data_IF_363819777491
#
_entry.id   IF_363819777491
#
_cell.length_a   1.000
_cell.length_b   1.000
_cell.length_c   1.000
_cell.angle_alpha   90.00
_cell.angle_beta   90.00
_cell.angle_gamma   90.00
#
_symmetry.space_group_name_H-M   'P 1'
#
loop_
_entity.id
_entity.type
_entity.pdbx_description
1 polymer ?
#
# COMPACT_ATOMS: atom_id res chain seq x y z
N UNK A 1 -94.17 -16.85 27.08
CA UNK A 1 -94.07 -17.57 27.76
C UNK A 1 -94.16 -19.03 26.88
N UNK A 2 -92.79 -19.71 26.41
CA UNK A 2 -91.89 -20.43 28.07
C UNK A 2 -90.55 -20.78 27.42
N UNK A 3 -90.00 -20.32 28.05
CA UNK A 3 -87.97 -20.55 27.62
C UNK A 3 -87.82 -22.58 28.09
N UNK A 4 -86.87 -23.63 27.53
CA UNK A 4 -85.62 -23.93 28.23
C UNK A 4 -84.46 -23.60 28.09
N UNK A 5 -83.86 -23.51 29.04
CA UNK A 5 -82.26 -23.81 28.74
C UNK A 5 -81.69 -24.85 27.51
N UNK A 6 -80.63 -23.72 27.40
CA UNK A 6 -79.47 -24.45 26.55
C UNK A 6 -78.44 -25.18 27.38
N UNK A 7 -77.99 -26.41 27.30
CA UNK A 7 -77.03 -26.75 28.21
C UNK A 7 -75.19 -27.01 27.15
N UNK A 8 -74.68 -26.63 27.58
CA UNK A 8 -73.06 -26.45 27.09
C UNK A 8 -72.09 -28.22 27.13
N UNK A 9 -72.39 -28.45 26.07
CA UNK A 9 -71.12 -29.53 25.61
C UNK A 9 -70.49 -29.17 24.23
N UNK A 10 -69.19 -28.49 24.49
CA UNK A 10 -68.49 -27.87 24.09
C UNK A 10 -67.21 -28.47 24.07
N UNK A 11 -66.91 -29.65 23.57
CA UNK A 11 -65.86 -30.49 22.95
C UNK A 11 -65.65 -31.19 21.69
N UNK A 12 -64.93 -30.26 21.35
CA UNK A 12 -64.06 -30.88 19.77
C UNK A 12 -65.02 -30.53 18.29
N UNK A 13 -64.14 -29.42 17.86
CA UNK A 13 -63.43 -29.97 16.50
C UNK A 13 -62.97 -28.64 16.59
N UNK A 14 -61.94 -28.53 16.25
CA UNK A 14 -60.77 -27.44 15.84
C UNK A 14 -60.39 -28.03 14.37
N UNK A 15 -60.99 -27.31 13.49
CA UNK A 15 -60.50 -27.56 11.99
C UNK A 15 -60.60 -26.33 11.48
N UNK A 16 -60.02 -25.18 11.77
CA UNK A 16 -59.96 -23.71 10.85
C UNK A 16 -58.31 -23.64 10.20
N UNK A 17 -58.26 -24.44 8.92
CA UNK A 17 -57.19 -24.07 8.40
C UNK A 17 -57.52 -22.42 7.46
N UNK A 18 -57.04 -21.95 8.67
CA UNK A 18 -56.42 -20.13 8.04
C UNK A 18 -55.32 -20.42 7.43
N UNK A 19 -55.65 -19.75 5.84
CA UNK A 19 -54.40 -19.60 5.06
C UNK A 19 -54.28 -17.93 5.03
N UNK A 20 -53.59 -17.19 6.33
CA UNK A 20 -53.59 -16.07 6.53
C UNK A 20 -52.30 -15.85 6.40
N UNK A 21 -51.66 -15.47 5.59
CA UNK A 21 -50.40 -14.25 5.21
C UNK A 21 -49.30 -15.12 5.35
N UNK A 22 -48.74 -16.25 4.10
CA UNK A 22 -47.47 -16.66 3.62
C UNK A 22 -46.66 -14.78 2.83
N UNK A 23 -47.57 -13.99 2.43
CA UNK A 23 -46.73 -12.74 2.22
C UNK A 23 -45.64 -12.13 2.77
N UNK A 24 -44.88 -13.12 3.79
CA UNK A 24 -43.51 -12.44 4.10
C UNK A 24 -42.91 -12.61 3.09
N UNK A 25 -41.78 -11.80 2.45
CA UNK A 25 -41.11 -12.00 1.30
C UNK A 25 -40.20 -12.50 2.75
N UNK A 26 -39.52 -13.78 2.53
CA UNK A 26 -38.37 -14.27 3.14
C UNK A 26 -37.27 -13.82 1.94
N UNK A 27 -36.59 -12.38 2.04
CA UNK A 27 -35.60 -12.04 1.95
C UNK A 27 -34.43 -13.37 2.05
N UNK A 28 -34.12 -13.50 1.08
CA UNK A 28 -33.10 -14.43 0.85
C UNK A 28 -32.15 -13.93 1.40
N UNK A 29 -31.82 -14.39 3.04
CA UNK A 29 -30.33 -13.72 3.32
C UNK A 29 -29.11 -14.20 2.89
N UNK A 30 -28.52 -13.03 2.82
CA UNK A 30 -27.18 -13.20 2.17
C UNK A 30 -26.14 -14.62 2.96
N UNK A 31 -25.63 -14.83 1.99
CA UNK A 31 -24.65 -15.92 2.92
C UNK A 31 -23.90 -15.45 3.91
N UNK A 32 -23.27 -16.05 5.21
CA UNK A 32 -22.75 -15.12 6.27
C UNK A 32 -21.26 -14.69 5.68
N UNK A 33 -20.72 -15.58 4.67
CA UNK A 33 -19.46 -15.26 3.69
C UNK A 33 -19.55 -13.99 2.74
N UNK A 34 -20.93 -13.48 1.98
CA UNK A 34 -21.16 -12.50 1.46
C UNK A 34 -21.11 -11.64 2.26
N UNK A 35 -21.80 -11.41 3.71
CA UNK A 35 -21.66 -10.35 4.66
C UNK A 35 -20.40 -10.64 5.06
N UNK A 36 -19.62 -11.33 5.38
CA UNK A 36 -18.19 -10.84 5.68
C UNK A 36 -17.24 -10.13 5.31
N UNK A 37 -17.13 -10.62 3.39
CA UNK A 37 -16.78 -10.03 2.66
C UNK A 37 -17.25 -8.72 2.44
N UNK A 38 -18.88 -8.47 2.23
CA UNK A 38 -19.26 -7.22 2.53
C UNK A 38 -18.51 -5.94 3.35
N UNK A 39 -19.20 -6.41 4.77
CA UNK A 39 -18.41 -5.94 5.99
C UNK A 39 -16.70 -5.55 5.83
N UNK A 40 -15.92 -6.64 5.11
CA UNK A 40 -14.62 -6.15 5.61
C UNK A 40 -14.64 -5.11 4.71
N UNK A 41 -15.11 -5.05 3.12
CA UNK A 41 -14.97 -4.19 2.01
C UNK A 41 -15.26 -3.13 2.28
N UNK A 42 -16.30 -2.67 3.41
CA UNK A 42 -16.97 -1.48 3.40
C UNK A 42 -15.82 -0.63 4.67
N UNK A 43 -15.35 -2.04 5.86
CA UNK A 43 -14.48 -1.26 7.09
C UNK A 43 -13.16 -0.55 5.64
N UNK A 44 -12.24 -1.51 4.77
CA UNK A 44 -11.33 -0.97 4.34
C UNK A 44 -11.61 0.51 3.76
N UNK A 45 -12.66 0.21 2.29
CA UNK A 45 -13.11 1.75 1.87
C UNK A 45 -13.33 2.91 2.96
N UNK A 46 -13.69 2.59 4.00
CA UNK A 46 -14.38 3.71 4.86
C UNK A 46 -12.86 4.11 5.37
N UNK A 47 -11.87 3.37 5.67
CA UNK A 47 -10.61 4.26 6.38
C UNK A 47 -9.47 4.38 4.67
N UNK A 48 -9.44 3.59 3.60
CA UNK A 48 -9.21 4.41 2.17
C UNK A 48 -9.97 5.41 2.50
N UNK A 49 -11.02 6.02 2.20
CA UNK A 49 -11.87 7.27 1.63
C UNK A 49 -11.23 8.34 2.71
N UNK A 50 -11.34 7.96 4.21
CA UNK A 50 -11.04 9.08 5.04
C UNK A 50 -9.35 9.55 4.93
N UNK A 51 -8.57 8.90 4.15
CA UNK A 51 -6.91 9.18 4.12
C UNK A 51 -7.56 9.97 3.03
N UNK A 52 -7.93 9.23 1.44
CA UNK A 52 -7.70 10.22 0.07
C UNK A 52 -8.56 11.49 0.04
N UNK A 53 -9.54 11.75 0.32
CA UNK A 53 -10.49 12.64 0.03
C UNK A 53 -10.21 13.67 1.20
N UNK A 54 -9.18 14.09 2.10
CA UNK A 54 -8.59 15.02 2.79
C UNK A 54 -7.17 15.15 1.41
N UNK A 55 -6.56 14.30 1.32
CA UNK A 55 -5.40 14.18 0.41
C UNK A 55 -5.64 15.57 -0.74
N UNK A 56 -6.78 14.51 -1.48
CA UNK A 56 -7.07 15.28 -2.85
C UNK A 56 -7.71 16.97 -2.78
N UNK A 57 -8.45 17.15 -1.52
CA UNK A 57 -8.71 18.54 -1.28
C UNK A 57 -7.72 19.27 -0.71
N UNK A 58 -6.33 18.75 -0.34
CA UNK A 58 -5.40 19.48 -0.18
C UNK A 58 -4.91 19.89 -0.89
N UNK A 59 -4.67 18.93 -2.03
CA UNK A 59 -4.07 19.36 -3.36
C UNK A 59 -4.58 20.60 -4.26
N UNK A 60 -6.47 20.43 -4.17
CA UNK A 60 -7.17 21.39 -4.93
C UNK A 60 -6.93 22.82 -4.18
N UNK A 61 -6.48 22.43 -2.53
CA UNK A 61 -6.55 24.13 -2.15
C UNK A 61 -5.21 24.68 -1.50
N UNK A 62 -4.67 24.21 -2.60
CA UNK A 62 -2.73 24.34 -2.96
C UNK A 62 -2.55 25.44 -3.80
N UNK A 63 -3.78 26.09 -4.14
CA UNK A 63 -3.57 27.43 -5.92
C UNK A 63 -3.23 28.58 -4.89
N UNK A 64 -3.23 29.04 -3.84
CA UNK A 64 -2.88 30.51 -2.71
C UNK A 64 -1.37 30.81 -3.00
N UNK A 65 -1.71 32.17 -3.18
CA UNK A 65 -0.79 32.77 -2.79
C UNK A 65 -0.01 33.27 -1.45
N UNK A 66 -0.60 33.34 -0.44
CA UNK A 66 -0.36 32.92 1.08
C UNK A 66 0.18 31.65 0.93
N UNK A 67 1.74 31.19 1.13
CA UNK A 67 2.60 30.12 1.46
C UNK A 67 2.72 30.31 3.39
N UNK A 68 2.53 29.13 3.54
CA UNK A 68 2.71 28.71 5.28
C UNK A 68 3.77 27.03 5.28
N UNK A 69 4.72 27.26 6.39
CA UNK A 69 5.19 26.05 6.42
C UNK A 69 4.30 24.71 6.70
N UNK A 70 4.97 23.11 6.05
CA UNK A 70 4.04 22.39 6.08
C UNK A 70 4.23 22.23 7.82
N UNK A 71 3.23 21.57 7.70
CA UNK A 71 3.17 21.30 9.55
C UNK A 71 4.35 19.85 9.74
N UNK A 72 4.64 20.39 10.98
CA UNK A 72 6.36 19.23 10.86
C UNK A 72 6.23 17.67 11.03
N UNK A 73 4.90 17.73 11.50
CA UNK A 73 4.38 16.48 11.88
C UNK A 73 4.02 15.20 10.25
N UNK A 74 3.08 16.09 9.78
CA UNK A 74 3.08 15.81 8.21
C UNK A 74 4.72 15.47 7.57
N UNK A 75 5.26 16.75 7.57
CA UNK A 75 7.00 16.79 6.38
C UNK A 75 7.77 15.16 7.51
N UNK A 76 7.66 14.92 8.54
CA UNK A 76 8.76 13.87 9.28
C UNK A 76 7.61 12.65 8.83
N UNK A 77 6.16 12.27 8.54
CA UNK A 77 5.49 11.14 8.59
C UNK A 77 5.81 11.13 6.71
N UNK A 78 5.62 11.84 6.18
CA UNK A 78 6.26 12.01 4.43
C UNK A 78 7.24 11.42 4.51
N UNK A 79 8.25 11.85 5.02
CA UNK A 79 9.85 11.70 4.60
C UNK A 79 9.87 10.05 4.89
N UNK A 80 9.79 9.65 6.24
CA UNK A 80 9.65 8.02 7.18
C UNK A 80 8.96 7.12 5.37
N UNK A 81 7.57 7.60 5.10
CA UNK A 81 7.05 6.72 4.08
C UNK A 81 7.52 6.67 2.90
N UNK A 82 8.29 8.34 2.31
CA UNK A 82 8.96 8.27 1.23
C UNK A 82 10.37 7.50 1.17
N UNK A 83 11.06 7.58 2.33
CA UNK A 83 12.66 6.41 2.17
C UNK A 83 11.99 4.95 2.61
N UNK A 84 10.71 4.63 3.23
CA UNK A 84 10.76 3.37 3.68
C UNK A 84 10.30 2.75 1.98
N UNK A 85 9.19 3.64 1.36
CA UNK A 85 8.95 3.37 0.02
C UNK A 85 9.64 3.79 -1.44
N UNK A 86 11.03 4.28 -1.03
CA UNK A 86 12.10 4.08 -1.86
C UNK A 86 11.23 5.51 -2.87
N UNK A 87 10.72 6.42 -2.66
CA UNK A 87 9.58 7.43 -3.35
C UNK A 87 10.70 8.67 -3.81
N UNK A 88 10.90 8.97 -4.92
CA UNK A 88 12.12 10.08 -4.64
C UNK A 88 10.87 11.72 -4.06
N UNK A 89 11.53 12.65 -3.20
CA UNK A 89 11.04 13.55 -2.95
C UNK A 89 11.19 14.40 -3.76
N UNK A 90 10.41 14.89 -4.94
CA UNK A 90 10.08 15.85 -5.33
C UNK A 90 9.92 16.90 -4.90
N UNK A 91 10.60 17.91 -5.14
CA UNK A 91 10.20 19.08 -4.11
C UNK A 91 10.82 18.62 -2.43
N UNK A 92 11.45 19.50 -1.65
CA UNK A 92 10.96 19.72 -0.42
C UNK A 92 9.48 20.61 -0.47
N UNK A 93 8.45 20.25 -0.15
CA UNK A 93 7.32 21.32 0.12
C UNK A 93 7.60 22.15 1.09
N UNK A 94 8.41 23.25 1.01
CA UNK A 94 8.68 24.37 2.45
C UNK A 94 7.79 24.95 2.09
N UNK A 95 6.59 25.09 1.64
CA UNK A 95 5.59 26.52 2.12
C UNK A 95 4.16 25.95 1.06
N UNK A 96 3.12 25.78 1.80
CA UNK A 96 2.09 25.21 1.34
C UNK A 96 1.08 26.19 1.63
N UNK A 97 -0.40 26.32 0.99
CA UNK A 97 -1.48 27.07 1.85
C UNK A 97 -1.82 26.57 2.81
N UNK A 98 -2.62 27.26 4.11
CA UNK A 98 -2.79 26.64 5.06
C UNK A 98 -3.91 25.91 5.25
N UNK A 99 -4.68 25.51 4.10
CA UNK A 99 -6.23 25.06 4.12
C UNK A 99 -5.31 23.72 3.30
N UNK A 100 -4.14 24.00 2.58
CA UNK A 100 -3.43 22.39 1.92
C UNK A 100 -3.35 22.19 3.52
N UNK A 101 -2.17 22.83 4.38
CA UNK A 101 -1.97 21.82 5.74
C UNK A 101 -2.76 21.52 6.51
N UNK A 102 -4.03 22.44 6.74
CA UNK A 102 -4.85 21.64 7.20
C UNK A 102 -5.43 20.01 6.64
N UNK A 103 -5.85 20.22 5.55
CA UNK A 103 -5.95 19.09 5.06
C UNK A 103 -5.50 17.49 5.10
N UNK A 104 -4.29 17.76 4.56
CA UNK A 104 -3.25 17.02 4.85
C UNK A 104 -2.74 16.65 6.60
N UNK A 105 -2.98 17.60 7.14
CA UNK A 105 -2.56 16.97 8.52
C UNK A 105 -3.89 16.14 9.21
N UNK A 106 -5.80 16.12 8.00
CA UNK A 106 -6.67 15.40 8.58
C UNK A 106 -6.48 14.31 8.05
N UNK A 107 -5.12 13.98 6.49
CA UNK A 107 -5.54 12.64 5.66
C UNK A 107 -4.75 12.13 6.60
N UNK A 108 -3.52 12.63 8.05
CA UNK A 108 -2.77 11.56 8.40
C UNK A 108 -3.49 11.09 9.70
N UNK A 109 -4.17 11.66 10.31
CA UNK A 109 -5.29 11.42 12.14
C UNK A 109 -6.38 11.21 11.42
N UNK A 110 -7.27 10.93 10.26
CA UNK A 110 -8.47 10.59 10.51
C UNK A 110 -8.59 9.11 10.42
N UNK A 111 -7.54 8.03 9.12
CA UNK A 111 -7.55 6.96 9.23
C UNK A 111 -7.19 6.38 10.54
N UNK A 112 -6.15 6.96 11.31
CA UNK A 112 -5.54 6.50 12.71
C UNK A 112 -7.19 5.97 13.79
N UNK A 113 -7.51 7.52 13.50
CA UNK A 113 -8.96 7.63 14.64
C UNK A 113 -9.93 6.72 14.42
N UNK A 114 -10.01 6.27 12.67
CA UNK A 114 -11.42 5.15 12.86
C UNK A 114 -10.91 4.13 12.84
N UNK A 115 -9.65 3.99 12.59
CA UNK A 115 -9.02 2.42 13.17
C UNK A 115 -9.45 2.43 14.12
N UNK A 116 -8.69 3.11 15.26
CA UNK A 116 -8.75 3.32 16.64
C UNK A 116 -9.82 2.88 17.43
N UNK A 117 -11.03 3.40 16.61
CA UNK A 117 -12.19 3.38 16.96
C UNK A 117 -13.06 2.25 16.85
N UNK A 118 -12.65 1.68 15.40
CA UNK A 118 -13.52 0.87 15.46
C UNK A 118 -12.32 -0.80 16.26
N UNK A 119 -11.74 -0.31 16.26
CA UNK A 119 -11.10 -1.61 17.29
C UNK A 119 -11.85 -1.25 18.69
N UNK A 120 -11.60 -0.53 18.84
CA UNK A 120 -12.43 -0.12 20.66
C UNK A 120 -13.40 -0.76 20.25
N UNK A 121 -14.47 -0.54 19.32
CA UNK A 121 -15.59 -1.09 18.93
C UNK A 121 -15.84 -2.58 19.15
N UNK A 122 -14.94 -2.86 18.20
CA UNK A 122 -14.71 -4.42 17.95
C UNK A 122 -14.71 -4.90 19.47
N UNK A 123 -13.24 -4.79 20.18
CA UNK A 123 -13.23 -5.36 21.20
C UNK A 123 -14.29 -5.01 22.25
N UNK A 124 -14.92 -4.30 22.66
CA UNK A 124 -16.05 -4.19 23.65
C UNK A 124 -17.34 -4.93 23.25
N UNK A 125 -17.58 -4.78 21.71
CA UNK A 125 -18.73 -5.21 21.30
C UNK A 125 -18.93 -6.47 20.60
N UNK A 126 -18.11 -6.46 19.84
CA UNK A 126 -16.93 -7.58 19.14
C UNK A 126 -17.69 -7.58 17.84
N UNK A 127 -18.27 -6.17 17.19
CA UNK A 127 -18.94 -5.72 16.11
C UNK A 127 -17.99 -4.75 16.01
N UNK A 128 -17.90 -4.02 14.42
CA UNK A 128 -18.08 -2.44 14.06
C UNK A 128 -18.47 -2.51 13.67
N UNK A 129 -19.01 -0.93 13.32
CA UNK A 129 -20.36 -0.11 12.45
C UNK A 129 -20.72 -1.09 10.87
N UNK A 130 -19.25 -1.39 10.12
CA UNK A 130 -20.06 -2.02 8.88
C UNK A 130 -20.84 -3.42 9.64
N UNK A 131 -19.41 -4.57 10.27
CA UNK A 131 -20.01 -5.28 10.73
C UNK A 131 -21.16 -5.50 11.50
N UNK A 132 -21.87 -4.30 12.38
CA UNK A 132 -23.21 -4.39 12.65
C UNK A 132 -24.26 -4.21 11.40
N UNK A 133 -23.99 -3.51 10.65
CA UNK A 133 -24.85 -3.66 9.25
C UNK A 133 -24.78 -4.78 8.55
N UNK A 134 -24.21 -5.28 8.02
CA UNK A 134 -23.76 -6.81 7.92
C UNK A 134 -24.46 -7.82 8.43
N UNK A 135 -24.47 -7.54 10.44
CA UNK A 135 -25.37 -8.30 11.30
C UNK A 135 -24.19 -9.65 11.78
N UNK A 136 -22.77 -9.37 11.64
CA UNK A 136 -21.90 -10.09 11.79
C UNK A 136 -21.74 -10.02 13.00
N UNK A 137 -21.16 -10.92 13.98
CA UNK A 137 -20.45 -10.91 15.13
C UNK A 137 -19.47 -11.77 15.07
N UNK A 138 -17.85 -10.92 16.21
CA UNK A 138 -17.11 -11.55 16.37
C UNK A 138 -16.87 -11.67 17.82
N UNK A 139 -16.73 -13.40 18.21
CA UNK A 139 -17.43 -13.68 19.54
C UNK A 139 -15.79 -14.28 19.59
N UNK A 140 -15.63 -14.72 21.34
CA UNK A 140 -14.26 -16.00 21.90
C UNK A 140 -15.40 -17.30 22.06
N UNK A 141 -14.91 -18.19 22.29
CA UNK A 141 -14.61 -19.64 22.35
C UNK A 141 -16.02 -19.91 23.31
N UNK A 142 -16.02 -18.67 24.83
CA UNK A 142 -17.37 -18.76 25.31
C UNK A 142 -18.36 -17.94 24.95
N UNK A 143 -18.47 -17.41 23.67
CA UNK A 143 -19.36 -16.50 23.48
C UNK A 143 -19.20 -14.79 23.44
N UNK A 144 -18.15 -14.53 24.47
CA UNK A 144 -18.67 -12.86 25.14
C UNK A 144 -17.56 -12.33 24.07
N UNK A 145 -17.55 -10.70 24.02
CA UNK A 145 -16.72 -10.04 22.96
C UNK A 145 -14.99 -10.43 23.49
N UNK A 146 -14.14 -10.25 22.31
CA UNK A 146 -13.06 -10.67 22.22
C UNK A 146 -11.81 -9.75 23.21
N UNK A 147 -12.68 -8.96 23.88
CA UNK A 147 -11.59 -7.97 24.43
C UNK A 147 -10.41 -7.33 23.76
N UNK A 148 -9.54 -6.07 24.52
CA UNK A 148 -8.62 -5.12 24.02
C UNK A 148 -7.37 -6.44 23.39
N UNK A 149 -7.23 -7.00 24.14
CA UNK A 149 -5.55 -8.04 23.57
C UNK A 149 -6.33 -9.14 22.71
N UNK A 150 -7.68 -9.54 22.77
CA UNK A 150 -7.73 -10.76 21.73
C UNK A 150 -8.10 -9.69 20.30
N UNK A 151 -8.64 -9.03 20.06
CA UNK A 151 -8.92 -7.84 19.04
C UNK A 151 -7.52 -7.47 18.64
N UNK A 152 -6.62 -7.13 19.37
CA UNK A 152 -5.36 -6.51 18.75
C UNK A 152 -4.32 -7.16 18.10
N UNK A 153 -4.15 -9.09 18.79
CA UNK A 153 -3.93 -10.09 18.15
C UNK A 153 -4.59 -10.64 16.98
N UNK A 154 -5.61 -10.67 17.22
CA UNK A 154 -6.49 -10.92 15.54
C UNK A 154 -6.15 -9.81 14.50
N UNK A 155 -6.95 -8.87 14.88
CA UNK A 155 -6.72 -7.52 13.95
C UNK A 155 -5.75 -7.06 13.07
N UNK A 156 -4.62 -7.04 14.57
CA UNK A 156 -3.36 -5.97 14.22
C UNK A 156 -2.30 -7.03 13.43
N UNK A 157 -2.29 -8.19 14.55
CA UNK A 157 -1.17 -9.09 13.94
C UNK A 157 -1.48 -9.99 13.02
N UNK A 158 -2.60 -10.83 13.14
CA UNK A 158 -3.00 -11.62 12.45
C UNK A 158 -3.28 -11.09 10.95
N UNK A 159 -4.67 -10.46 10.77
CA UNK A 159 -5.39 -9.97 9.82
C UNK A 159 -4.11 -8.83 8.81
N UNK A 160 -3.82 -8.01 9.45
CA UNK A 160 -2.88 -6.59 8.78
C UNK A 160 -1.37 -6.99 8.80
N UNK A 161 -0.85 -7.61 9.88
CA UNK A 161 0.68 -7.69 10.41
C UNK A 161 1.31 -8.68 9.53
N UNK A 162 0.99 -9.98 10.01
CA UNK A 162 1.24 -11.08 9.22
C UNK A 162 1.45 -11.44 7.49
N UNK A 163 0.09 -10.79 7.12
CA UNK A 163 0.22 -10.72 5.52
C UNK A 163 0.81 -9.20 4.99
N UNK A 164 0.62 -8.35 5.13
CA UNK A 164 1.25 -7.41 4.40
C UNK A 164 2.85 -7.01 5.01
N UNK A 165 3.27 -7.60 6.15
CA UNK A 165 4.75 -8.28 6.70
C UNK A 165 5.82 -8.90 6.23
N UNK A 166 4.74 -10.30 5.59
CA UNK A 166 5.37 -11.50 4.62
C UNK A 166 5.34 -10.43 3.07
N UNK A 167 4.40 -9.73 2.99
CA UNK A 167 4.26 -9.17 1.63
C UNK A 167 5.68 -8.33 1.43
N UNK A 168 5.92 -7.54 2.51
CA UNK A 168 6.83 -6.38 2.47
C UNK A 168 8.18 -7.51 2.39
N UNK A 169 8.69 -8.25 3.35
CA UNK A 169 10.26 -9.32 3.09
C UNK A 169 10.20 -9.49 2.07
N UNK A 170 9.29 -10.25 0.93
CA UNK A 170 9.37 -10.88 -0.24
C UNK A 170 9.57 -9.06 -1.11
N UNK A 171 8.40 -8.30 -0.98
CA UNK A 171 9.42 -7.21 -1.70
C UNK A 171 10.25 -6.84 -1.79
N UNK A 172 10.29 -6.36 -0.31
CA UNK A 172 12.43 -6.33 0.10
C UNK A 172 13.05 -7.17 -0.65
N UNK A 173 13.44 -8.31 -0.43
CA UNK A 173 14.19 -9.28 -0.79
C UNK A 173 14.63 -9.78 -2.08
N UNK A 174 13.23 -10.09 -2.63
CA UNK A 174 13.40 -10.17 -3.88
C UNK A 174 13.62 -9.07 -5.33
N UNK A 175 14.23 -8.01 -4.71
CA UNK A 175 14.51 -6.82 -5.89
C UNK A 175 13.30 -6.20 -6.02
N UNK A 176 12.41 -6.63 -6.10
CA UNK A 176 11.16 -5.91 -6.37
C UNK A 176 10.99 -4.66 -5.85
N UNK A 177 11.65 -3.96 -4.75
CA UNK A 177 12.14 -2.49 -4.24
C UNK A 177 12.41 -1.75 -5.76
N UNK A 178 11.68 -0.08 -5.66
CA UNK A 178 10.89 0.46 -5.14
C UNK A 178 8.83 0.42 -5.42
N UNK A 179 8.82 -0.45 -6.17
CA UNK A 179 7.73 -0.92 -7.10
C UNK A 179 6.65 -1.24 -6.51
N UNK A 180 5.34 -0.17 -6.25
CA UNK A 180 4.65 0.08 -5.01
C UNK A 180 3.48 -1.18 -5.93
N UNK A 181 2.77 -1.45 -6.84
CA UNK A 181 2.18 -1.95 -7.79
C UNK A 181 2.46 -3.24 -7.12
N UNK A 182 4.09 -3.88 -7.59
CA UNK A 182 4.19 -5.36 -6.31
C UNK A 182 3.92 -5.47 -4.64
N UNK A 183 4.07 -4.79 -4.46
CA UNK A 183 4.04 -4.50 -2.88
C UNK A 183 2.80 -4.92 -2.77
N UNK A 184 1.50 -3.78 -3.31
CA UNK A 184 0.24 -4.37 -3.48
C UNK A 184 -0.51 -5.29 -3.71
N UNK A 185 0.33 -5.98 -4.99
CA UNK A 185 -0.05 -7.05 -5.56
C UNK A 185 -0.17 -8.75 -4.73
N UNK A 186 1.17 -8.38 -4.10
CA UNK A 186 1.70 -9.41 -3.03
C UNK A 186 0.91 -9.54 -1.64
N UNK A 187 0.30 -7.83 -1.26
CA UNK A 187 -0.14 -7.64 0.17
C UNK A 187 -1.61 -8.43 -0.32
N UNK A 188 -2.39 -8.16 -1.44
CA UNK A 188 -3.45 -8.73 -1.77
C UNK A 188 -3.71 -10.26 -1.77
N UNK A 189 -2.27 -10.75 -2.65
CA UNK A 189 -2.32 -12.20 -2.12
C UNK A 189 -2.10 -13.05 -1.06
N UNK A 190 -1.50 -12.24 -0.19
CA UNK A 190 -1.18 -12.80 1.35
C UNK A 190 -2.49 -12.34 1.97
N UNK A 191 -3.29 -11.33 1.54
CA UNK A 191 -4.48 -11.56 2.30
C UNK A 191 -5.62 -12.52 1.85
N UNK A 192 -5.73 -13.01 0.36
CA UNK A 192 -6.16 -14.28 0.04
C UNK A 192 -5.93 -15.42 0.26
N UNK A 193 -4.48 -15.67 0.65
CA UNK A 193 -3.95 -16.51 1.02
C UNK A 193 -4.95 -16.96 2.93
N UNK A 194 -4.66 -15.94 3.83
CA UNK A 194 -5.75 -16.13 4.76
C UNK A 194 -7.14 -16.40 4.90
N UNK A 195 -8.30 -16.10 3.49
CA UNK A 195 -9.40 -16.76 3.85
C UNK A 195 -8.77 -18.40 3.31
N UNK A 196 -7.72 -18.54 2.61
CA UNK A 196 -8.02 -19.59 2.02
C UNK A 196 -7.43 -21.14 2.99
N UNK A 197 -7.02 -20.35 4.25
CA UNK A 197 -6.22 -21.01 5.43
C UNK A 197 -7.87 -21.60 6.16
N UNK A 198 -9.01 -21.22 5.70
CA UNK A 198 -9.98 -22.04 6.33
C UNK A 198 -10.39 -23.11 6.18
N UNK A 199 -10.03 -23.51 4.83
CA UNK A 199 -10.15 -25.19 3.99
C UNK A 199 -9.34 -25.91 4.93
N UNK A 200 -8.13 -25.90 5.68
CA UNK A 200 -7.69 -26.78 6.66
C UNK A 200 -7.75 -27.25 7.93
N UNK A 201 -8.70 -25.96 8.52
CA UNK A 201 -9.39 -26.28 9.58
C UNK A 201 -10.40 -27.18 10.00
N UNK A 202 -10.11 -27.84 10.37
CA UNK A 202 -11.42 -28.87 10.96
C UNK A 202 -12.48 -27.38 11.76
N UNK A 203 -12.48 -26.92 12.36
CA UNK A 203 -12.82 -25.56 13.38
C UNK A 203 -13.67 -24.20 12.33
N UNK A 204 -12.98 -24.60 10.74
CA UNK A 204 -13.56 -23.42 9.50
C UNK A 204 -13.50 -22.56 9.67
N UNK A 205 -12.50 -21.73 10.95
CA UNK A 205 -11.73 -20.34 10.73
C UNK A 205 -10.81 -20.12 9.86
N UNK A 206 -10.91 -18.71 9.87
CA UNK A 206 -9.76 -17.92 9.11
C UNK A 206 -8.15 -18.03 9.63
N UNK A 207 -7.19 -17.96 9.10
CA UNK A 207 -6.02 -17.65 10.37
C UNK A 207 -5.72 -16.65 11.12
N UNK A 208 -6.21 -15.08 10.77
CA UNK A 208 -6.39 -14.40 11.96
C UNK A 208 -7.32 -14.62 13.37
N UNK A 209 -8.90 -15.49 12.70
CA UNK A 209 -9.22 -15.82 13.80
C UNK A 209 -9.25 -17.06 14.43
N UNK A 210 -8.60 -17.97 14.30
CA UNK A 210 -7.54 -18.87 14.94
C UNK A 210 -6.35 -18.23 15.52
N UNK A 211 -5.24 -17.27 15.23
CA UNK A 211 -4.88 -16.50 16.33
C UNK A 211 -5.11 -15.25 16.92
N UNK A 212 -6.17 -14.75 16.87
CA UNK A 212 -7.10 -14.50 17.93
C UNK A 212 -8.00 -15.17 19.11
N UNK A 213 -8.19 -16.84 18.93
CA UNK A 213 -9.04 -17.35 19.38
C UNK A 213 -10.53 -16.91 19.25
N UNK A 214 -11.09 -16.67 17.90
CA UNK A 214 -12.11 -15.99 17.81
C UNK A 214 -12.97 -16.43 16.77
N UNK A 215 -14.50 -16.71 16.99
CA UNK A 215 -15.37 -17.24 15.81
C UNK A 215 -16.15 -15.80 15.64
N UNK A 216 -16.32 -16.19 14.21
CA UNK A 216 -17.97 -15.40 13.51
C UNK A 216 -19.05 -16.01 12.93
N UNK A 217 -19.97 -15.16 14.03
CA UNK A 217 -21.50 -15.53 14.62
C UNK A 217 -22.29 -14.69 13.45
N UNK A 218 -23.61 -15.40 13.26
CA UNK A 218 -24.44 -14.30 12.84
C UNK A 218 -25.25 -13.89 14.46
N UNK A 219 -25.59 -12.64 14.18
CA UNK A 219 -26.03 -12.39 15.25
C UNK A 219 -27.81 -12.36 15.23
N UNK A 220 -28.23 -13.07 14.27
CA UNK A 220 -29.81 -13.35 14.89
C UNK A 220 -30.02 -14.64 14.44
N UNK A 221 -29.20 -15.92 14.16
CA UNK A 221 -29.41 -17.09 14.38
C UNK A 221 -28.45 -17.64 15.65
N UNK A 222 -26.90 -16.93 15.97
CA UNK A 222 -26.36 -17.69 16.56
C UNK A 222 -25.40 -18.73 16.03
N UNK A 223 -25.45 -18.77 14.86
CA UNK A 223 -25.16 -19.73 14.17
C UNK A 223 -23.32 -19.43 13.50
N UNK A 224 -22.68 -20.57 14.27
CA UNK A 224 -21.26 -20.40 13.62
C UNK A 224 -21.07 -20.26 11.70
N UNK A 225 -20.30 -20.00 11.65
CA UNK A 225 -19.91 -19.27 10.17
C UNK A 225 -19.92 -21.18 9.26
N UNK A 226 -20.39 -21.49 8.19
CA UNK A 226 -20.80 -22.41 7.82
C UNK A 226 -20.10 -22.05 6.30
N UNK A 227 -18.95 -22.71 6.13
CA UNK A 227 -17.61 -22.86 4.94
C UNK A 227 -18.20 -22.04 3.79
N UNK A 228 -17.15 -21.47 3.50
CA UNK A 228 -17.57 -20.06 2.23
C UNK A 228 -18.16 -21.14 0.69
N UNK A 229 -17.26 -22.39 0.91
CA UNK A 229 -16.67 -22.84 -0.67
C UNK A 229 -17.81 -24.20 -0.51
N UNK A 230 -19.01 -24.12 0.31
CA UNK A 230 -19.83 -25.26 0.00
C UNK A 230 -21.11 -24.66 -0.88
N UNK A 231 -20.85 -24.14 -1.94
CA UNK A 231 -21.94 -23.88 -3.18
C UNK A 231 -23.40 -24.59 -3.34
N UNK A 232 -23.07 -25.69 -2.58
CA UNK A 232 -24.32 -26.61 -2.56
C UNK A 232 -24.39 -27.27 -1.09
N UNK A 233 -25.65 -26.46 -0.62
CA UNK A 233 -26.21 -26.93 0.34
C UNK A 233 -27.72 -25.97 0.50
N UNK A 234 -28.59 -25.47 -0.08
CA UNK A 234 -29.74 -25.23 0.48
C UNK A 234 -30.14 -26.65 0.86
N UNK A 235 -30.47 -26.33 2.33
CA UNK A 235 -31.34 -28.01 2.77
C UNK A 235 -30.55 -28.72 3.41
N UNK A 236 -29.61 -28.71 4.56
CA UNK A 236 -29.51 -29.83 5.18
C UNK A 236 -29.24 -28.67 6.83
N UNK A 237 -30.60 -28.26 8.01
CA UNK A 237 -30.87 -28.08 9.12
C UNK A 237 -30.37 -29.30 9.55
N UNK A 238 -29.98 -28.80 11.26
CA UNK A 238 -30.01 -29.57 12.14
C UNK A 238 -28.86 -30.76 12.45
N UNK A 239 -27.96 -31.24 12.45
CA UNK A 239 -27.33 -32.02 13.86
C UNK A 239 -25.76 -30.83 14.74
N UNK A 240 -26.61 -30.28 15.94
CA UNK A 240 -26.02 -30.37 16.92
C UNK A 240 -24.84 -31.82 17.56
N UNK A 241 -23.95 -31.55 17.49
CA UNK A 241 -22.81 -32.72 18.06
C UNK A 241 -21.78 -32.11 18.71
N UNK A 242 -21.48 -32.72 19.76
CA UNK A 242 -20.92 -31.96 21.04
C UNK A 242 -19.11 -32.27 20.56
N UNK A 243 -18.49 -31.02 20.50
CA UNK A 243 -17.15 -31.29 20.63
C UNK A 243 -16.23 -32.35 21.69
N UNK A 244 -15.98 -33.57 21.22
CA UNK A 244 -15.37 -34.46 22.05
C UNK A 244 -13.68 -33.81 21.68
N UNK A 245 -12.95 -33.25 22.62
CA UNK A 245 -11.39 -33.34 21.80
C UNK A 245 -10.53 -34.48 22.55
N UNK A 246 -10.32 -34.97 21.02
CA UNK A 246 -9.53 -36.24 20.92
C UNK A 246 -8.37 -35.49 20.75
N UNK A 247 -7.05 -35.55 21.60
CA UNK A 247 -5.59 -34.89 21.46
C UNK A 247 -5.19 -36.66 20.78
N UNK A 248 -4.98 -35.97 19.55
CA UNK A 248 -4.41 -36.93 18.38
C UNK A 248 -2.66 -36.60 18.53
N UNK A 249 -1.42 -37.30 18.66
CA UNK A 249 0.15 -37.10 19.10
C UNK A 249 0.39 -36.74 17.42
N UNK A 250 1.14 -35.62 16.97
CA UNK A 250 1.51 -35.36 16.45
C UNK A 250 2.91 -36.00 15.40
N UNK A 251 2.57 -36.82 14.46
CA UNK A 251 3.51 -37.37 13.06
C UNK A 251 4.23 -36.36 12.72
N UNK A 252 5.81 -36.70 12.36
CA UNK A 252 6.68 -35.51 10.93
C UNK A 252 5.76 -35.69 9.79
N UNK A 253 6.19 -33.93 9.54
CA UNK A 253 5.68 -33.81 8.31
C UNK A 253 6.10 -34.44 7.34
N UNK A 254 5.91 -35.48 6.04
CA UNK A 254 6.69 -36.33 5.42
C UNK A 254 5.75 -35.79 4.18
N UNK A 255 6.45 -34.73 2.89
CA UNK A 255 6.07 -34.00 2.07
C UNK A 255 5.27 -35.33 0.89
N UNK A 256 6.04 -36.22 0.76
CA UNK A 256 5.87 -36.74 -0.67
C UNK A 256 4.21 -38.04 -0.49
N UNK A 257 4.65 -38.68 0.55
CA UNK A 257 2.89 -38.91 1.26
C UNK A 257 1.87 -38.03 0.68
N UNK A 258 2.13 -37.06 1.44
CA UNK A 258 1.42 -35.53 1.35
C UNK A 258 0.63 -35.15 0.02
N UNK A 259 1.76 -34.94 -1.27
CA UNK A 259 1.74 -34.60 -2.43
C UNK A 259 0.80 -35.71 -2.95
N UNK A 260 0.59 -37.06 -2.75
CA UNK A 260 -0.17 -37.89 -3.59
C UNK A 260 -1.42 -37.92 -3.00
N UNK A 261 -1.59 -37.93 -1.58
CA UNK A 261 -2.78 -37.74 -1.07
C UNK A 261 -3.46 -36.10 -1.06
N UNK A 262 -3.36 -35.32 -1.71
CA UNK A 262 -3.54 -34.55 -2.26
C UNK A 262 -3.07 -33.91 -3.75
N UNK A 263 -3.88 -34.37 -4.67
CA UNK A 263 -3.33 -33.64 -5.78
C UNK A 263 -3.37 -32.21 -6.20
N UNK A 264 -4.49 -32.23 -5.92
CA UNK A 264 -5.30 -30.61 -6.16
C UNK A 264 -4.00 -29.25 -5.52
N UNK A 265 -3.80 -29.99 -4.07
CA UNK A 265 -2.99 -29.23 -3.70
C UNK A 265 -1.87 -28.94 -4.09
N UNK A 266 -1.15 -30.19 -4.44
CA UNK A 266 0.45 -29.87 -5.34
C UNK A 266 -0.02 -29.20 -6.56
N UNK A 267 -1.03 -29.15 -7.09
CA UNK A 267 -1.00 -29.10 -8.70
C UNK A 267 -1.31 -26.91 -8.46
N UNK A 268 -2.30 -26.51 -6.91
CA UNK A 268 -2.25 -25.31 -7.14
C UNK A 268 -0.36 -24.76 -6.38
N UNK A 269 -0.10 -24.80 -5.43
CA UNK A 269 1.00 -24.82 -4.93
C UNK A 269 2.01 -24.59 -6.18
N UNK A 270 2.75 -25.39 -6.99
CA UNK A 270 3.59 -25.55 -8.20
C UNK A 270 2.94 -24.15 -9.05
N UNK A 271 1.28 -24.42 -9.80
CA UNK A 271 0.98 -23.36 -9.99
C UNK A 271 0.68 -22.10 -9.80
N UNK A 272 1.12 -21.78 -8.01
CA UNK A 272 0.96 -20.73 -7.45
C UNK A 272 2.91 -20.14 -7.79
N UNK A 273 3.25 -21.24 -7.26
CA UNK A 273 4.91 -20.90 -7.90
C UNK A 273 5.24 -20.39 -8.76
N UNK A 274 4.69 -21.00 -10.11
CA UNK A 274 4.49 -21.07 -11.74
C UNK A 274 4.42 -19.59 -12.32
N UNK A 275 3.69 -19.13 -11.56
CA UNK A 275 2.48 -17.86 -11.43
C UNK A 275 3.84 -17.12 -10.68
N UNK A 276 4.24 -17.04 -9.77
CA UNK A 276 5.15 -16.67 -8.77
C UNK A 276 6.63 -15.65 -10.06
N UNK A 277 7.04 -16.88 -10.25
CA UNK A 277 8.22 -17.29 -11.35
C UNK A 277 7.88 -16.47 -12.43
N UNK A 278 6.48 -16.61 -13.23
CA UNK A 278 6.34 -16.00 -14.61
C UNK A 278 6.10 -14.50 -14.35
N UNK A 279 5.26 -13.78 -13.12
CA UNK A 279 4.89 -12.41 -12.39
C UNK A 279 5.96 -12.18 -12.54
N UNK A 280 7.29 -12.63 -11.61
CA UNK A 280 8.67 -12.08 -11.40
C UNK A 280 9.21 -11.61 -12.78
N UNK A 281 9.30 -12.46 -13.99
CA UNK A 281 9.82 -12.33 -14.89
C UNK A 281 9.32 -11.14 -16.04
N UNK A 282 8.08 -11.11 -16.19
CA UNK A 282 7.80 -10.03 -16.79
C UNK A 282 7.00 -8.85 -16.02
N UNK A 283 7.62 -9.01 -14.59
CA UNK A 283 7.32 -7.72 -13.58
C UNK A 283 8.84 -7.13 -13.80
N UNK A 284 9.88 -8.01 -13.55
CA UNK A 284 11.32 -7.51 -13.57
C UNK A 284 11.51 -7.14 -15.25
N UNK A 285 10.90 -7.49 -15.81
CA UNK A 285 11.00 -6.88 -17.28
C UNK A 285 10.44 -5.57 -17.51
N UNK A 286 9.31 -4.83 -16.68
CA UNK A 286 8.58 -3.61 -16.27
C UNK A 286 9.70 -2.88 -15.78
N UNK A 287 10.17 -3.20 -14.56
CA UNK A 287 11.25 -2.23 -13.67
C UNK A 287 11.92 -1.82 -14.18
N UNK A 288 12.70 -2.73 -14.87
CA UNK A 288 13.82 -3.12 -16.10
C UNK A 288 13.58 -1.55 -16.85
N UNK A 289 12.29 -1.49 -17.90
CA UNK A 289 11.86 -0.59 -18.72
C UNK A 289 11.69 0.89 -17.95
N UNK A 290 11.29 0.74 -16.55
CA UNK A 290 10.88 2.58 -16.22
C UNK A 290 11.73 2.73 -15.40
N UNK A 291 12.88 2.06 -14.91
CA UNK A 291 14.23 2.43 -14.27
C UNK A 291 15.27 3.10 -15.53
N UNK A 292 14.92 2.39 -16.38
CA UNK A 292 15.80 2.94 -17.84
C UNK A 292 15.07 4.02 -18.46
N UNK A 293 13.68 4.10 -18.43
CA UNK A 293 13.01 5.75 -18.69
C UNK A 293 13.37 7.15 -17.86
N UNK A 294 13.28 6.46 -16.30
CA UNK A 294 13.71 7.08 -15.48
C UNK A 294 15.28 7.91 -15.97
N UNK A 295 15.72 6.90 -16.26
CA UNK A 295 17.44 7.32 -16.06
C UNK A 295 17.29 8.38 -17.14
N UNK A 296 16.93 8.32 -18.66
CA UNK A 296 16.41 8.64 -19.57
C UNK A 296 16.10 10.31 -19.38
N UNK A 297 15.32 10.47 -18.75
CA UNK A 297 14.39 11.72 -18.14
C UNK A 297 15.87 12.47 -17.01
N UNK A 298 16.28 11.61 -16.48
CA UNK A 298 17.45 12.39 -15.83
C UNK A 298 18.49 13.21 -16.47
N UNK A 299 19.03 12.01 -17.40
CA UNK A 299 20.10 12.39 -18.83
C UNK A 299 19.85 13.28 -19.60
N UNK A 300 18.52 13.62 -19.72
CA UNK A 300 17.88 14.81 -20.66
C UNK A 300 17.73 16.13 -19.96
N UNK A 301 17.27 16.00 -18.98
CA UNK A 301 17.39 17.02 -17.45
C UNK A 301 18.68 17.45 -17.69
N UNK A 302 19.71 16.93 -17.37
CA UNK A 302 21.16 17.45 -17.15
C UNK A 302 21.61 17.67 -18.10
N UNK A 303 21.33 16.93 -19.21
CA UNK A 303 21.70 17.92 -20.87
C UNK A 303 20.87 19.79 -20.94
N UNK A 304 19.71 19.49 -20.71
CA UNK A 304 19.01 20.73 -21.04
C UNK A 304 19.70 21.96 -20.25
N UNK A 305 19.93 21.34 -18.81
CA UNK A 305 20.54 22.41 -18.00
C UNK A 305 22.12 22.57 -18.78
N UNK A 306 22.98 21.74 -18.49
CA UNK A 306 24.01 21.89 -19.69
C UNK A 306 23.88 22.80 -20.59
N UNK A 307 23.24 22.33 -21.82
CA UNK A 307 22.76 23.24 -22.93
C UNK A 307 22.53 24.95 -22.39
N UNK A 308 21.68 24.80 -21.45
CA UNK A 308 21.03 25.85 -21.43
C UNK A 308 22.03 26.99 -20.34
N UNK A 309 23.04 26.50 -19.70
CA UNK A 309 23.89 27.05 -18.93
C UNK A 309 25.58 27.71 -20.00
N UNK A 310 25.48 26.38 -21.21
CA UNK A 310 26.80 26.78 -22.28
C UNK A 310 25.74 28.39 -23.29
N UNK A 311 24.06 27.66 -23.53
CA UNK A 311 23.69 29.11 -24.61
C UNK A 311 23.74 30.23 -23.66
N UNK A 312 23.45 30.20 -22.63
CA UNK A 312 23.27 31.55 -21.48
C UNK A 312 25.24 32.18 -21.66
N UNK A 313 26.36 31.30 -21.54
CA UNK A 313 27.53 31.45 -21.91
C UNK A 313 27.63 32.46 -23.22
N UNK A 314 26.84 32.14 -24.73
CA UNK A 314 27.32 32.22 -26.23
C UNK A 314 26.27 33.79 -26.00
N UNK A 315 25.11 33.11 -25.64
CA UNK A 315 24.05 34.69 -25.68
C UNK A 315 24.19 35.77 -24.64
N UNK A 316 25.45 35.98 -23.86
CA UNK A 316 25.27 36.96 -23.13
C UNK A 316 26.46 37.42 -23.06
N UNK A 317 27.23 37.12 -23.97
CA UNK A 317 28.80 37.87 -24.48
C UNK A 317 28.21 39.32 -23.94
N UNK A 318 27.22 40.32 -23.68
CA UNK A 318 27.18 41.78 -23.50
C UNK A 318 27.42 41.86 -22.16
N UNK A 319 27.43 40.87 -20.94
CA UNK A 319 27.16 40.95 -19.88
C UNK A 319 28.47 40.44 -18.78
N UNK A 320 29.26 40.67 -18.46
CA UNK A 320 30.18 39.86 -17.71
C UNK A 320 30.10 39.05 -16.64
N UNK A 321 28.86 39.68 -15.37
CA UNK A 321 28.42 39.17 -15.01
C UNK A 321 27.58 37.95 -14.84
N UNK A 322 26.72 38.47 -15.56
CA UNK A 322 26.18 36.94 -15.89
C UNK A 322 26.57 35.32 -16.88
N UNK A 323 27.80 36.17 -17.15
CA UNK A 323 28.50 35.14 -17.80
C UNK A 323 29.60 34.34 -16.63
N UNK A 324 29.75 35.04 -15.62
CA UNK A 324 30.47 34.50 -14.93
C UNK A 324 29.71 33.55 -14.14
N UNK A 325 28.67 33.75 -13.58
CA UNK A 325 27.77 33.24 -13.00
C UNK A 325 26.97 31.71 -13.65
N UNK A 326 27.62 31.70 -14.84
CA UNK A 326 26.87 30.77 -15.82
C UNK A 326 28.05 29.67 -15.61
N UNK A 327 29.14 30.51 -15.55
CA UNK A 327 31.03 29.75 -15.72
C UNK A 327 30.84 28.71 -14.20
N UNK A 328 30.35 29.67 -13.27
CA UNK A 328 30.37 29.04 -11.65
C UNK A 328 29.44 27.62 -11.64
N UNK A 329 28.17 28.06 -11.93
CA UNK A 329 27.46 26.83 -12.15
C UNK A 329 27.56 25.50 -13.01
N UNK A 330 28.09 26.07 -14.00
CA UNK A 330 28.70 24.69 -15.42
C UNK A 330 30.20 23.99 -14.16
N UNK A 331 31.09 24.97 -13.47
CA UNK A 331 32.02 24.28 -12.53
C UNK A 331 31.16 23.74 -11.70
N UNK A 332 30.02 24.15 -11.02
CA UNK A 332 29.32 22.57 -10.28
C UNK A 332 28.31 21.69 -10.56
N UNK A 333 28.45 21.68 -12.03
CA UNK A 333 27.64 20.35 -12.27
C UNK A 333 28.49 19.69 -11.94
N UNK A 334 27.95 18.41 -12.00
CA UNK A 334 28.70 16.95 -12.18
C UNK A 334 28.71 16.05 -13.84
N UNK A 335 28.63 17.13 -14.63
CA UNK A 335 28.43 17.07 -15.85
C UNK A 335 30.14 16.53 -16.77
N UNK A 336 30.37 15.24 -17.09
CA UNK A 336 32.19 15.12 -17.30
C UNK A 336 31.92 16.13 -18.56
N UNK A 337 31.03 16.75 -19.59
CA UNK A 337 31.61 17.78 -20.44
C UNK A 337 31.80 19.29 -20.04
N UNK A 338 31.66 19.62 -18.92
CA UNK A 338 32.06 21.03 -18.35
C UNK A 338 33.92 21.07 -17.92
N UNK A 339 34.46 20.13 -17.32
CA UNK A 339 35.36 20.41 -17.13
C UNK A 339 36.53 20.98 -18.34
N UNK A 340 36.04 20.01 -19.82
CA UNK A 340 37.08 20.34 -21.26
C UNK A 340 36.45 21.64 -21.38
N UNK A 341 35.28 22.14 -21.07
CA UNK A 341 34.61 23.16 -21.60
C UNK A 341 35.41 24.44 -21.05
N UNK A 342 35.07 24.64 -19.70
CA UNK A 342 36.16 25.44 -18.83
C UNK A 342 37.67 25.33 -19.30
N UNK A 343 38.09 24.27 -19.19
CA UNK A 343 39.57 24.51 -19.64
C UNK A 343 39.76 25.17 -20.93
N UNK A 344 39.18 24.55 -22.51
CA UNK A 344 38.92 25.55 -22.81
C UNK A 344 38.89 27.28 -23.16
N UNK A 345 37.94 27.06 -22.51
CA UNK A 345 37.18 29.06 -21.77
C UNK A 345 38.60 29.96 -21.48
N UNK A 346 39.34 29.01 -20.48
CA UNK A 346 40.06 29.69 -19.76
C UNK A 346 41.73 29.83 -20.93
N UNK A 347 41.97 29.23 -21.95
CA UNK A 347 42.42 29.53 -23.56
C UNK A 347 42.07 30.60 -24.41
N UNK A 348 40.91 31.22 -24.67
CA UNK A 348 39.92 32.11 -25.11
C UNK A 348 39.73 32.98 -24.31
N UNK A 349 39.23 33.27 -23.07
CA UNK A 349 39.10 34.31 -22.29
C UNK A 349 39.98 35.10 -21.89
N UNK A 350 39.79 36.54 -22.54
CA UNK A 350 40.32 37.72 -21.98
C UNK A 350 40.05 39.07 -20.59
N UNK A 351 38.64 38.25 -20.27
CA UNK A 351 37.89 39.22 -19.35
C UNK A 351 38.75 38.53 -18.06
N UNK A 352 39.27 39.39 -17.21
CA UNK A 352 39.68 39.49 -15.54
C UNK A 352 38.51 38.61 -15.04
N UNK A 353 37.28 38.80 -14.74
CA UNK A 353 36.17 38.93 -14.07
C UNK A 353 35.72 37.45 -14.28
N UNK A 354 35.94 36.79 -15.94
CA UNK A 354 35.10 35.73 -16.00
C UNK A 354 36.41 34.96 -15.66
N UNK A 355 37.67 34.83 -16.30
CA UNK A 355 38.89 34.08 -15.86
C UNK A 355 39.04 33.96 -14.36
N UNK A 356 38.61 35.26 -13.47
CA UNK A 356 38.46 34.76 -12.04
C UNK A 356 37.56 32.69 -11.31
N UNK A 357 36.45 33.14 -12.09
CA UNK A 357 35.24 32.51 -12.30
C UNK A 357 35.34 30.75 -12.66
N UNK A 358 36.31 31.22 -13.81
CA UNK A 358 36.90 29.71 -14.45
C UNK A 358 37.65 29.25 -13.35
N UNK A 359 38.45 29.67 -13.24
CA UNK A 359 40.01 29.23 -12.33
C UNK A 359 39.51 29.05 -10.92
N UNK A 360 38.55 29.32 -10.49
CA UNK A 360 37.44 29.00 -9.48
C UNK A 360 36.64 27.96 -9.40
N UNK A 361 35.97 27.78 -10.82
CA UNK A 361 35.62 26.31 -10.67
C UNK A 361 36.35 25.06 -11.19
N UNK A 362 37.42 25.45 -12.01
CA UNK A 362 38.44 24.39 -11.77
C UNK A 362 39.27 23.97 -10.90
N UNK A 363 39.61 24.81 -9.88
CA UNK A 363 40.00 24.57 -8.66
C UNK A 363 39.31 23.68 -7.73
N UNK A 364 37.90 24.24 -7.99
CA UNK A 364 36.69 23.11 -7.07
C UNK A 364 36.63 21.82 -7.37
N UNK A 365 36.46 21.78 -8.99
CA UNK A 365 36.51 20.37 -9.92
C UNK A 365 37.84 19.31 -9.41
N UNK A 366 38.58 20.23 -8.89
CA UNK A 366 40.14 19.47 -8.07
C UNK A 366 40.70 18.20 -8.96
N UNK A 367 41.43 17.31 -8.40
CA UNK A 367 42.53 16.71 -9.39
C UNK A 367 42.20 15.95 -10.64
N UNK A 368 40.96 16.34 -10.99
CA UNK A 368 40.18 15.73 -12.33
C UNK A 368 40.28 16.45 -13.68
N UNK A 369 40.71 17.64 -12.95
CA UNK A 369 41.15 18.79 -14.12
C UNK A 369 42.36 18.73 -14.63
N UNK A 370 43.14 18.34 -13.95
CA UNK A 370 44.91 18.14 -14.20
C UNK A 370 45.31 17.14 -15.50
N UNK A 371 44.54 16.44 -16.08
CA UNK A 371 44.83 15.70 -17.43
C UNK A 371 44.45 16.60 -18.58
N UNK A 372 42.88 17.60 -18.58
CA UNK A 372 42.82 18.73 -19.19
C UNK A 372 43.25 19.52 -19.27
N UNK A 373 44.40 20.62 -18.46
CA UNK A 373 44.89 21.44 -17.97
C UNK A 373 46.32 21.06 -18.90
N UNK A 374 47.31 19.83 -18.57
CA UNK A 374 48.27 19.51 -19.40
C UNK A 374 47.62 19.58 -21.22
N UNK A 375 46.96 18.66 -21.84
CA UNK A 375 46.50 19.27 -22.67
C UNK A 375 46.36 20.46 -23.62
N UNK A 376 45.35 21.48 -22.49
CA UNK A 376 45.73 22.98 -22.92
C UNK A 376 47.19 23.32 -23.22
N UNK A 377 47.70 23.24 -22.10
CA UNK A 377 49.73 23.54 -22.06
C UNK A 377 50.14 23.20 -23.36
N UNK A 378 49.98 21.82 -23.56
CA UNK A 378 50.96 21.53 -24.82
C UNK A 378 50.09 21.99 -25.95
N UNK A 379 48.96 22.22 -26.06
CA UNK A 379 48.35 22.63 -27.81
C UNK A 379 49.30 24.14 -27.77
N UNK A 380 48.62 24.82 -26.64
CA UNK A 380 49.64 26.06 -26.30
C UNK A 380 50.69 26.58 -26.73
N UNK A 381 51.45 24.96 -26.18
CA UNK A 381 53.26 24.83 -26.69
C UNK A 381 53.56 24.96 -27.92
N UNK A 382 52.68 23.88 -28.78
CA UNK A 382 52.71 23.63 -29.87
C UNK A 382 52.31 25.30 -31.28
N UNK A 383 51.25 25.52 -30.56
CA UNK A 383 51.37 26.55 -31.27
C UNK A 383 52.33 27.70 -31.21
N UNK A 384 52.71 28.10 -30.02
CA UNK A 384 54.08 28.93 -29.83
C UNK A 384 55.28 28.44 -31.01
N UNK A 385 55.31 27.03 -30.97
CA UNK A 385 56.72 26.69 -31.52
C UNK A 385 56.36 26.87 -33.36
N UNK A 386 55.04 26.94 -33.23
CA UNK A 386 54.58 26.81 -35.13
C UNK A 386 54.62 28.37 -35.44
N UNK A 387 54.77 29.58 -33.98
CA UNK A 387 54.84 30.80 -34.70
C UNK A 387 56.71 31.08 -34.81
N UNK A 388 57.40 30.27 -34.86
CA UNK A 388 58.66 30.57 -34.49
C UNK A 388 59.17 29.80 -35.99
#
# INVERSE_FOLDING_TARGET
MTSPTFGSDISDINNSNNPEASWQPKSKQLPIWVRRCGAWTTEVSLVVLSGIVPVCLGHLGNIGTKSVPLNPVVATTTEVIANTLGIPLRNRYQKVTPLANLFWSIALFAPVTIVGWQLFLLARTGQTLPKRWFEIRVVTALGTSPGLRKTLVREGFGKWGLPIGIAYLVWYLTGAFPSLAILLGLSGLALLGDIYFVRFNKLRRTGHDRLGNTFVVDTRSGQLDSNPFNFIDFQTQASSAAIVTTHKKSEGFHLWPWMRKNPGMTLLMITALGMVSILGTIFGTHVYVQNQANWREFKQQDNDMFLALVNKLSLTSAKPQQRRVAVLALGSTKDPRAIPLLVDLLGQENEPSILDGIQQSLVSAGPTVIPELRHLNQALKNDLDSLR
#
